data_IF_840149688721
#
_entry.id   IF_840149688721
#
_cell.length_a   1.000
_cell.length_b   1.000
_cell.length_c   1.000
_cell.angle_alpha   90.00
_cell.angle_beta   90.00
_cell.angle_gamma   90.00
#
_symmetry.space_group_name_H-M   'P 1'
#
loop_
_entity.id
_entity.type
_entity.pdbx_description
1 polymer ?
#
# COMPACT_ATOMS: atom_id res chain seq x y z
N UNK A 1 -22.21 -34.88 34.37
CA UNK A 1 -21.35 -35.44 33.85
C UNK A 1 -20.87 -34.71 33.17
N UNK A 2 -19.77 -34.43 33.41
CA UNK A 2 -18.32 -33.58 33.34
C UNK A 2 -17.74 -34.20 31.70
N UNK A 3 -18.42 -33.93 30.66
CA UNK A 3 -17.62 -34.21 29.50
C UNK A 3 -15.98 -34.25 29.54
N UNK A 4 -15.38 -35.56 29.62
CA UNK A 4 -13.72 -34.79 29.32
C UNK A 4 -13.48 -34.08 28.27
N UNK A 5 -12.72 -33.03 28.21
CA UNK A 5 -12.41 -32.78 27.42
C UNK A 5 -11.21 -33.08 26.97
N UNK A 6 -10.65 -33.63 25.38
CA UNK A 6 -9.18 -34.22 25.26
C UNK A 6 -8.31 -32.86 25.19
N UNK A 7 -7.39 -33.66 25.79
CA UNK A 7 -5.99 -32.62 25.87
C UNK A 7 -5.76 -32.24 24.22
N UNK A 8 -6.41 -32.77 23.00
CA UNK A 8 -5.92 -32.33 22.39
C UNK A 8 -6.83 -31.52 21.66
N UNK A 9 -7.91 -30.87 22.28
CA UNK A 9 -8.83 -29.91 21.96
C UNK A 9 -8.29 -28.72 22.60
N UNK A 10 -8.01 -29.15 23.55
CA UNK A 10 -7.15 -27.43 24.49
C UNK A 10 -5.93 -27.14 23.98
N UNK A 11 -5.15 -27.93 22.96
CA UNK A 11 -3.94 -27.68 22.46
C UNK A 11 -4.36 -26.65 21.14
N UNK A 12 -5.53 -27.52 20.17
CA UNK A 12 -6.02 -26.76 19.38
C UNK A 12 -6.98 -25.22 19.55
N UNK A 13 -7.72 -25.50 20.75
CA UNK A 13 -7.44 -23.85 21.02
C UNK A 13 -6.61 -23.21 21.35
N UNK A 14 -5.84 -23.54 21.87
CA UNK A 14 -4.63 -22.63 22.22
C UNK A 14 -4.40 -22.11 20.96
N UNK A 15 -3.83 -23.14 19.97
CA UNK A 15 -3.10 -22.65 18.33
C UNK A 15 -4.32 -21.58 17.73
N UNK A 16 -5.83 -21.79 17.59
CA UNK A 16 -6.39 -21.53 17.20
C UNK A 16 -6.32 -19.51 18.00
N UNK A 17 -5.72 -19.83 19.34
CA UNK A 17 -6.13 -18.29 19.46
C UNK A 17 -4.96 -17.44 19.50
N UNK A 18 -3.74 -18.22 19.66
CA UNK A 18 -2.16 -17.77 19.05
C UNK A 18 -2.70 -17.30 17.69
N UNK A 19 -2.91 -18.22 16.09
CA UNK A 19 -3.67 -17.62 14.96
C UNK A 19 -4.04 -16.47 14.77
N UNK A 20 -5.26 -16.02 15.71
CA UNK A 20 -5.88 -15.08 15.69
C UNK A 20 -5.17 -13.43 16.03
N UNK A 21 -4.23 -14.10 17.31
CA UNK A 21 -3.14 -12.83 17.74
C UNK A 21 -2.69 -12.24 16.68
N UNK A 22 -1.72 -13.49 16.26
CA UNK A 22 -0.60 -13.50 14.98
C UNK A 22 -1.88 -12.41 13.52
N UNK A 23 -2.70 -12.96 13.27
CA UNK A 23 -3.16 -12.10 12.08
C UNK A 23 -3.51 -10.93 12.19
N UNK A 24 -3.96 -10.56 13.61
CA UNK A 24 -4.68 -9.02 14.50
C UNK A 24 -3.05 -8.30 14.22
N UNK A 25 -1.81 -9.11 14.64
CA UNK A 25 -0.79 -8.08 14.78
C UNK A 25 -0.28 -7.50 13.03
N UNK A 26 -0.63 -8.76 12.35
CA UNK A 26 -0.47 -8.75 11.13
C UNK A 26 -1.01 -7.51 10.33
N UNK A 27 -2.08 -7.35 10.94
CA UNK A 27 -3.43 -6.56 10.04
C UNK A 27 -3.00 -5.06 10.75
N UNK A 28 -2.74 -5.29 11.96
CA UNK A 28 -2.37 -3.27 12.33
C UNK A 28 -1.06 -2.88 11.76
N UNK A 29 -0.02 -4.43 11.82
CA UNK A 29 1.33 -3.86 10.81
C UNK A 29 1.18 -3.23 9.35
N UNK A 30 -0.23 -3.89 8.65
CA UNK A 30 -0.12 -3.88 7.59
C UNK A 30 -0.79 -2.09 7.30
N UNK A 31 -1.96 -1.73 8.44
CA UNK A 31 -2.22 -0.85 8.64
C UNK A 31 -1.65 0.91 9.09
N UNK A 32 -0.65 -0.20 9.40
CA UNK A 32 0.63 0.77 9.49
C UNK A 32 1.46 1.23 8.67
N UNK A 33 1.23 0.59 7.64
CA UNK A 33 2.23 1.17 6.31
C UNK A 33 2.37 2.86 6.24
N UNK A 34 3.07 3.25 5.45
CA UNK A 34 2.57 4.84 5.35
C UNK A 34 3.70 4.85 3.85
N UNK A 35 3.46 6.21 3.41
CA UNK A 35 4.64 6.65 2.18
C UNK A 35 6.36 6.53 2.64
N UNK A 36 6.61 6.57 3.47
CA UNK A 36 7.85 6.33 3.82
C UNK A 36 8.43 4.96 3.59
N UNK A 37 7.61 3.69 4.00
CA UNK A 37 7.71 2.41 3.55
C UNK A 37 8.44 2.11 2.25
N UNK A 38 9.63 1.55 1.65
CA UNK A 38 10.17 1.07 0.92
C UNK A 38 9.19 0.10 0.47
N UNK A 39 8.85 -0.16 -1.09
CA UNK A 39 8.36 -1.17 -1.89
C UNK A 39 8.45 -2.50 -0.87
N UNK A 40 9.62 -2.89 -1.23
CA UNK A 40 9.96 -4.06 -0.89
C UNK A 40 9.90 -4.64 0.70
N UNK A 41 9.61 -3.53 1.50
CA UNK A 41 9.29 -4.20 2.80
C UNK A 41 7.68 -3.97 3.01
N UNK A 42 7.12 -3.26 2.42
CA UNK A 42 5.32 -3.63 1.89
C UNK A 42 5.05 -5.02 1.48
N UNK A 43 6.00 -5.08 0.39
CA UNK A 43 5.83 -6.64 -0.49
C UNK A 43 6.10 -7.90 0.81
N UNK A 44 7.18 -7.21 1.76
CA UNK A 44 7.42 -8.48 2.47
C UNK A 44 6.33 -8.50 3.42
N UNK A 45 5.90 -7.86 4.44
CA UNK A 45 4.59 -7.65 5.17
C UNK A 45 3.48 -8.43 4.49
N UNK A 46 2.85 -7.39 3.81
CA UNK A 46 2.05 -8.50 2.23
C UNK A 46 1.59 -9.84 2.56
N UNK A 47 3.45 -10.26 2.26
CA UNK A 47 3.89 -11.76 1.98
C UNK A 47 3.70 -12.67 2.88
N UNK A 48 4.27 -12.06 4.37
CA UNK A 48 4.26 -12.69 6.07
C UNK A 48 2.37 -12.99 6.08
N UNK A 49 2.15 -11.53 6.23
CA UNK A 49 0.20 -11.88 6.26
C UNK A 49 -0.45 -13.07 5.72
N UNK A 50 -0.54 -12.74 4.00
CA UNK A 50 -0.99 -13.53 3.30
C UNK A 50 -0.42 -14.95 3.52
N UNK A 51 0.77 -15.43 3.66
CA UNK A 51 1.24 -16.58 4.55
C UNK A 51 0.48 -17.22 5.53
N UNK A 52 0.61 -16.26 6.15
CA UNK A 52 -0.61 -16.61 7.91
C UNK A 52 -1.96 -17.05 7.57
N UNK A 53 -2.84 -16.14 6.94
CA UNK A 53 -3.96 -16.47 6.07
C UNK A 53 -4.02 -18.00 5.74
N UNK A 54 -3.50 -18.23 4.55
CA UNK A 54 -3.45 -19.49 3.97
C UNK A 54 -3.52 -20.22 5.25
N UNK A 55 -2.57 -20.14 5.90
CA UNK A 55 -1.95 -21.24 7.14
C UNK A 55 -3.23 -21.38 8.03
N UNK A 56 -3.97 -19.93 7.92
CA UNK A 56 -5.28 -20.16 8.96
C UNK A 56 -6.92 -20.78 8.59
N UNK A 57 -6.78 -20.30 7.21
CA UNK A 57 -8.06 -20.86 6.82
C UNK A 57 -8.16 -22.15 5.86
N UNK A 58 -6.30 -22.67 5.54
CA UNK A 58 -6.56 -24.03 5.08
C UNK A 58 -7.02 -24.33 3.72
N UNK A 59 -7.53 -24.83 3.76
CA UNK A 59 -8.08 -25.66 1.71
C UNK A 59 -9.12 -24.65 1.45
N UNK A 60 -9.76 -23.64 2.28
CA UNK A 60 -10.88 -22.64 2.06
C UNK A 60 -10.69 -21.27 1.16
N UNK A 61 -10.15 -21.74 0.03
CA UNK A 61 -9.79 -20.90 -1.29
C UNK A 61 -10.80 -19.26 -1.41
N UNK A 62 -11.83 -19.77 -0.89
CA UNK A 62 -13.12 -18.18 -0.90
C UNK A 62 -12.48 -18.00 0.43
N UNK A 63 -12.52 -18.27 1.05
CA UNK A 63 -12.47 -17.33 2.31
C UNK A 63 -10.95 -16.54 2.89
N UNK A 64 -9.92 -17.54 1.96
CA UNK A 64 -8.46 -17.28 1.45
C UNK A 64 -8.65 -15.80 0.93
N UNK A 65 -9.43 -15.87 -0.43
CA UNK A 65 -9.61 -14.68 -1.19
C UNK A 65 -10.64 -13.44 -0.39
N UNK A 66 -11.08 -13.75 0.48
CA UNK A 66 -12.01 -12.95 1.03
C UNK A 66 -10.72 -12.07 2.10
N UNK A 67 -10.03 -12.49 2.46
CA UNK A 67 -9.05 -12.07 3.68
C UNK A 67 -7.79 -11.71 3.16
N UNK A 68 -6.83 -12.00 1.95
CA UNK A 68 -5.70 -11.58 1.49
C UNK A 68 -5.63 -10.17 0.90
N UNK A 69 -4.33 -9.93 1.03
CA UNK A 69 -3.95 -8.70 0.62
C UNK A 69 -3.56 -8.82 -0.72
N UNK A 70 -4.02 -7.85 -1.26
CA UNK A 70 -3.23 -7.53 -2.59
C UNK A 70 -2.63 -6.00 -3.09
N UNK A 71 -1.83 -5.76 -3.62
CA UNK A 71 -0.47 -4.24 -3.91
C UNK A 71 -1.17 -4.03 -5.05
N UNK A 72 -1.26 -2.98 -5.45
CA UNK A 72 -1.42 -2.65 -6.96
C UNK A 72 -0.49 -1.16 -6.83
N UNK A 73 0.43 -0.71 -7.80
CA UNK A 73 1.49 0.04 -8.17
C UNK A 73 1.69 0.42 -9.03
N UNK A 74 0.97 2.24 -9.29
CA UNK A 74 1.44 2.54 -10.59
C UNK A 74 2.88 2.92 -10.75
N UNK A 75 3.19 2.35 -12.14
CA UNK A 75 4.75 2.84 -12.10
C UNK A 75 5.21 3.79 -12.60
N UNK A 76 4.12 4.97 -12.96
CA UNK A 76 4.23 6.21 -13.37
C UNK A 76 4.07 7.26 -12.16
N UNK A 77 3.53 7.22 -11.69
CA UNK A 77 3.09 8.08 -10.50
C UNK A 77 3.43 7.62 -9.03
N UNK A 78 3.53 6.35 -8.81
CA UNK A 78 4.59 5.71 -7.58
C UNK A 78 3.41 5.32 -6.53
N UNK A 79 2.19 5.65 -7.29
CA UNK A 79 1.15 5.47 -6.41
C UNK A 79 1.18 3.77 -5.73
N UNK A 80 0.50 3.69 -4.61
CA UNK A 80 0.25 2.56 -4.03
C UNK A 80 -0.62 2.26 -3.51
N UNK A 81 -1.71 1.44 -3.80
CA UNK A 81 -2.65 1.23 -3.20
C UNK A 81 -3.01 -0.42 -2.41
N UNK A 82 -3.43 -1.13 -1.26
CA UNK A 82 -3.37 -2.00 -0.57
C UNK A 82 -4.81 -2.43 -0.82
N UNK A 83 -5.01 -3.66 -1.00
CA UNK A 83 -6.44 -4.41 -1.07
C UNK A 83 -6.88 -5.00 -0.22
N UNK A 84 -7.62 -5.92 0.45
CA UNK A 84 -7.95 -6.69 1.20
C UNK A 84 -9.50 -7.30 1.22
N UNK A 85 -9.34 -8.40 0.38
CA UNK A 85 -10.61 -8.98 -0.15
C UNK A 85 -11.24 -7.80 -1.10
N UNK A 86 -12.66 -7.01 -0.73
CA UNK A 86 -13.10 -6.74 -1.32
C UNK A 86 -13.01 -5.16 -1.56
N UNK A 87 -12.16 -4.68 -0.59
CA UNK A 87 -12.13 -3.48 0.83
C UNK A 87 -10.73 -2.80 0.28
N UNK A 88 -10.45 -1.69 -0.08
CA UNK A 88 -9.53 -0.90 -0.14
C UNK A 88 -9.15 -0.34 1.33
N UNK A 89 -8.08 -0.89 1.61
CA UNK A 89 -7.03 -0.75 2.52
C UNK A 89 -6.41 0.44 3.24
N UNK A 90 -5.34 0.45 2.22
CA UNK A 90 -4.37 1.75 2.10
C UNK A 90 -4.57 2.51 0.60
N UNK A 91 -4.61 3.85 0.97
CA UNK A 91 -4.66 4.42 -0.53
C UNK A 91 -3.93 5.41 -0.66
N UNK A 92 -2.41 5.49 -1.22
CA UNK A 92 -1.56 6.65 -1.49
C UNK A 92 -1.71 7.60 -2.35
N UNK A 93 -2.86 7.30 -2.90
CA UNK A 93 -3.23 8.54 -4.34
C UNK A 93 -3.84 9.97 -3.55
N UNK A 94 -4.29 10.15 -2.65
CA UNK A 94 -4.60 11.58 -2.04
C UNK A 94 -3.60 11.99 -1.17
N UNK A 95 -2.20 11.28 -0.54
CA UNK A 95 -1.29 12.09 0.10
C UNK A 95 -0.32 13.65 -0.72
N UNK A 96 -0.44 13.36 -1.81
CA UNK A 96 -0.28 14.29 -3.13
C UNK A 96 -1.56 15.04 -2.92
N UNK A 97 -2.43 14.77 -2.94
CA UNK A 97 -4.10 16.14 -2.98
C UNK A 97 -4.35 16.66 -1.42
N UNK A 98 -3.37 16.35 -0.04
CA UNK A 98 -4.22 16.45 1.08
C UNK A 98 -3.37 17.99 1.62
N UNK A 99 -2.90 18.66 0.50
CA UNK A 99 -2.19 20.23 0.90
C UNK A 99 -1.09 20.46 1.15
N UNK A 100 -0.40 19.86 0.12
CA UNK A 100 1.12 20.32 0.17
C UNK A 100 2.20 20.69 -1.15
N UNK A 101 1.13 21.45 -2.10
CA UNK A 101 1.46 21.83 -3.24
C UNK A 101 1.00 23.57 -3.28
N UNK A 102 1.62 24.15 -2.39
CA UNK A 102 1.72 25.51 -3.51
C UNK A 102 2.51 26.67 -1.93
N UNK A 103 3.93 26.15 -2.04
CA UNK A 103 4.97 27.41 -1.87
C UNK A 103 5.88 26.66 -2.69
N UNK A 104 5.53 27.05 -3.88
CA UNK A 104 6.48 27.09 -5.00
C UNK A 104 6.94 28.47 -5.16
N UNK A 105 8.42 29.11 -4.46
CA UNK A 105 8.69 30.28 -4.10
C UNK A 105 8.64 31.01 -5.78
N UNK A 106 7.53 31.87 -5.65
CA UNK A 106 7.13 32.35 -6.52
C UNK A 106 7.92 33.89 -6.90
N UNK A 107 9.31 33.85 -6.68
CA UNK A 107 10.33 34.56 -6.62
C UNK A 107 11.27 34.17 -8.24
N UNK A 108 10.33 33.48 -9.26
CA UNK A 108 11.08 33.40 -10.67
C UNK A 108 10.24 34.28 -11.68
N UNK A 109 11.04 35.88 -11.07
CA UNK A 109 11.10 36.88 -11.89
C UNK A 109 10.87 36.77 -13.48
N UNK A 110 9.54 37.00 -13.47
CA UNK A 110 8.65 37.92 -14.62
C UNK A 110 9.77 38.27 -15.75
N UNK A 111 9.34 37.37 -17.21
CA UNK A 111 9.40 37.44 -18.43
C UNK A 111 9.48 38.89 -18.96
N UNK A 112 10.81 39.62 -19.56
CA UNK A 112 11.09 40.26 -20.70
C UNK A 112 12.58 40.37 -21.11
N UNK A 113 13.11 39.84 -22.41
CA UNK A 113 13.04 40.52 -23.80
C UNK A 113 13.64 39.91 -24.86
N UNK A 114 12.76 40.03 -25.80
CA UNK A 114 12.93 39.05 -27.13
C UNK A 114 14.36 39.12 -27.04
N UNK A 115 14.64 37.63 -27.94
CA UNK A 115 15.77 36.92 -28.46
C UNK A 115 16.39 38.32 -29.59
N UNK A 116 17.39 39.11 -29.23
CA UNK A 116 18.20 39.56 -30.01
C UNK A 116 19.54 38.18 -30.91
N UNK A 117 18.86 37.95 -32.57
CA UNK A 117 20.02 37.18 -32.80
C UNK A 117 19.66 37.34 -34.46
N UNK A 118 20.49 37.89 -35.32
CA UNK A 118 20.02 39.21 -36.50
C UNK A 118 19.90 37.93 -37.91
N UNK A 119 18.98 38.05 -38.49
CA UNK A 119 19.19 37.67 -39.98
C UNK A 119 18.81 38.82 -41.19
N UNK A 120 19.70 39.16 -41.53
CA UNK A 120 20.16 40.16 -42.80
C UNK A 120 19.21 39.46 -44.07
N UNK A 121 17.70 40.23 -44.07
CA UNK A 121 16.89 39.79 -44.94
C UNK A 121 17.38 41.34 -46.55
N UNK A 122 17.42 40.18 -47.65
CA UNK A 122 18.44 41.03 -49.00
C UNK A 122 17.15 42.13 -49.40
N UNK A 123 17.81 43.52 -49.67
CA UNK A 123 17.12 44.08 -50.38
C UNK A 123 17.05 44.12 -51.71
N UNK A 124 16.34 43.73 -52.98
CA UNK A 124 16.04 44.31 -53.93
C UNK A 124 15.74 45.30 -54.06
N UNK A 125 16.65 46.06 -54.25
CA UNK A 125 16.53 47.60 -55.62
C UNK A 125 18.21 47.72 -56.61
#
# INVERSE_FOLDING_TARGET
MAESESPLDKYNGFVNKLIKRELGEMDERVKAIDSEYKLSDIVTILSEANSLISFAVGEDEDLYELWRYRLFVDGLSGNIVIIQGNEVDIDFRELVDSGRLTELDEDEDIRNEDCDDDEDEDKEW
#
